data_IF_971103208790
#
_entry.id   IF_971103208790
#
_cell.length_a   1.000
_cell.length_b   1.000
_cell.length_c   1.000
_cell.angle_alpha   90.00
_cell.angle_beta   90.00
_cell.angle_gamma   90.00
#
_symmetry.space_group_name_H-M   'P 1'
#
loop_
_entity.id
_entity.type
_entity.pdbx_description
1 polymer ?
#
# COMPACT_ATOMS: atom_id res chain seq x y z
N UNK A 1 4.79 18.45 -41.01
CA UNK A 1 3.55 18.26 -41.01
C UNK A 1 2.62 18.02 -40.02
N UNK A 2 3.09 16.95 -38.92
CA UNK A 2 2.20 17.03 -38.04
C UNK A 2 2.06 17.75 -36.82
N UNK A 3 2.95 18.42 -36.47
CA UNK A 3 2.76 19.84 -35.75
C UNK A 3 2.46 21.00 -36.59
N UNK A 4 2.50 21.31 -37.78
CA UNK A 4 1.70 22.37 -38.09
C UNK A 4 0.24 22.21 -38.31
N UNK A 5 -0.58 20.81 -38.48
CA UNK A 5 -1.49 20.83 -37.91
C UNK A 5 -2.40 20.55 -36.63
N UNK A 6 -1.56 20.68 -35.48
CA UNK A 6 -1.60 20.11 -34.10
C UNK A 6 -2.04 22.11 -33.66
N UNK A 7 -1.12 22.77 -33.98
CA UNK A 7 -1.03 24.43 -33.92
C UNK A 7 -2.47 24.80 -34.61
N UNK A 8 -2.59 24.25 -35.60
CA UNK A 8 -4.10 24.61 -36.85
C UNK A 8 -5.28 24.92 -35.48
N UNK A 9 -5.11 23.91 -35.38
CA UNK A 9 -5.91 23.20 -34.45
C UNK A 9 -6.11 23.69 -33.20
N UNK A 10 -5.51 24.11 -32.58
CA UNK A 10 -5.63 25.32 -31.30
C UNK A 10 -6.05 26.33 -31.53
N UNK A 11 -5.50 26.98 -32.95
CA UNK A 11 -5.71 28.45 -32.91
C UNK A 11 -7.25 28.78 -33.11
N UNK A 12 -7.69 27.63 -34.25
CA UNK A 12 -9.33 27.58 -34.40
C UNK A 12 -10.20 27.61 -33.04
N UNK A 13 -9.76 27.11 -32.08
CA UNK A 13 -10.56 27.11 -31.11
C UNK A 13 -10.49 27.65 -30.23
N UNK A 14 -9.49 29.08 -29.73
CA UNK A 14 -9.47 30.07 -29.32
C UNK A 14 -8.97 29.64 -27.82
N UNK A 15 -7.94 28.59 -27.80
CA UNK A 15 -7.56 28.37 -26.53
C UNK A 15 -6.53 29.01 -26.91
N UNK A 16 -6.29 30.33 -25.54
CA UNK A 16 -4.73 30.83 -25.49
C UNK A 16 -3.95 29.71 -24.35
N UNK A 17 -3.65 28.53 -25.20
CA UNK A 17 -2.60 27.84 -23.83
C UNK A 17 -1.41 28.64 -23.60
N UNK A 18 -1.36 28.65 -22.20
CA UNK A 18 -0.26 28.72 -22.15
C UNK A 18 0.30 27.37 -22.25
N UNK A 19 1.40 27.16 -22.98
CA UNK A 19 1.86 25.76 -23.78
C UNK A 19 2.68 25.41 -22.45
N UNK A 20 1.73 24.55 -21.72
CA UNK A 20 2.55 23.90 -20.96
C UNK A 20 3.23 23.07 -21.84
N UNK A 21 4.94 22.51 -21.12
CA UNK A 21 5.93 22.05 -21.95
C UNK A 21 5.58 20.49 -22.09
N UNK A 22 5.54 19.56 -23.01
CA UNK A 22 5.93 18.43 -23.08
C UNK A 22 6.38 17.58 -22.73
N UNK A 23 7.15 17.16 -21.73
CA UNK A 23 8.21 16.25 -21.18
C UNK A 23 8.89 15.68 -21.96
N UNK A 24 10.19 15.65 -22.13
CA UNK A 24 10.47 14.54 -23.30
C UNK A 24 11.12 13.10 -22.68
N UNK A 25 9.58 12.51 -23.05
CA UNK A 25 9.81 10.92 -22.24
C UNK A 25 9.86 10.01 -23.17
N UNK A 26 10.88 9.20 -23.32
CA UNK A 26 11.36 8.06 -24.50
C UNK A 26 10.84 6.40 -24.08
N UNK A 27 10.40 5.84 -24.72
CA UNK A 27 10.24 4.57 -24.29
C UNK A 27 11.08 3.30 -25.31
N UNK A 28 11.72 2.43 -24.79
CA UNK A 28 11.93 1.34 -25.26
C UNK A 28 11.33 0.49 -26.31
N UNK A 29 11.54 0.00 -27.48
CA UNK A 29 10.63 -0.70 -27.89
C UNK A 29 10.10 -2.07 -27.34
N UNK A 30 10.86 -2.79 -26.74
CA UNK A 30 10.58 -3.50 -25.82
C UNK A 30 9.33 -3.40 -24.96
N UNK A 31 9.51 -2.23 -24.19
CA UNK A 31 8.50 -1.34 -23.67
C UNK A 31 7.32 -0.76 -24.20
N UNK A 32 7.44 -0.50 -25.48
CA UNK A 32 6.46 -0.48 -25.95
C UNK A 32 5.78 -2.06 -26.31
N UNK A 33 5.74 -3.03 -27.09
CA UNK A 33 5.75 -4.36 -27.27
C UNK A 33 4.62 -4.66 -26.08
N UNK A 34 5.51 -4.23 -24.51
CA UNK A 34 4.78 -4.83 -23.46
C UNK A 34 3.36 -3.99 -23.16
N UNK A 35 3.54 -2.65 -23.19
CA UNK A 35 2.71 -1.74 -23.19
C UNK A 35 1.05 -2.35 -24.17
N UNK A 36 1.51 -2.42 -25.42
CA UNK A 36 0.69 -2.90 -26.37
C UNK A 36 -0.61 -4.13 -25.97
N UNK A 37 0.31 -4.88 -25.33
CA UNK A 37 -0.12 -6.12 -24.58
C UNK A 37 -1.07 -5.95 -23.72
N UNK A 38 -0.52 -4.93 -22.65
CA UNK A 38 -1.34 -5.10 -21.93
C UNK A 38 -2.75 -3.78 -22.24
N UNK A 39 -2.83 -3.06 -23.20
CA UNK A 39 -3.60 -2.87 -23.89
C UNK A 39 -4.99 -3.76 -24.62
N UNK A 40 -4.28 -4.74 -25.22
CA UNK A 40 -5.11 -5.63 -25.86
C UNK A 40 -5.78 -6.67 -24.48
N UNK A 41 -5.47 -6.70 -23.74
CA UNK A 41 -5.55 -7.51 -22.12
C UNK A 41 -6.97 -6.70 -21.68
N UNK A 42 -6.63 -5.41 -22.11
CA UNK A 42 -7.50 -4.44 -21.14
C UNK A 42 -8.41 -3.43 -21.87
N UNK A 43 -9.61 -4.41 -22.34
CA UNK A 43 -10.27 -3.36 -23.61
C UNK A 43 -11.00 -2.46 -23.63
N UNK A 44 -10.71 -1.74 -21.87
CA UNK A 44 -11.02 -0.61 -21.58
C UNK A 44 -10.61 0.54 -21.49
N UNK A 45 -9.17 -0.03 -21.36
CA UNK A 45 -8.16 0.95 -21.36
C UNK A 45 -7.87 1.80 -22.59
N UNK A 46 -7.87 3.12 -22.32
CA UNK A 46 -7.41 4.61 -23.08
C UNK A 46 -6.50 5.45 -23.33
N UNK A 47 -5.65 5.03 -21.84
CA UNK A 47 -4.53 5.61 -21.79
C UNK A 47 -3.66 5.18 -20.84
N UNK A 48 -2.62 5.97 -20.49
CA UNK A 48 -1.74 5.41 -19.52
C UNK A 48 -1.40 6.53 -18.52
N UNK A 49 -1.98 6.29 -17.45
CA UNK A 49 -1.50 7.47 -16.32
C UNK A 49 0.19 7.05 -15.98
N UNK A 50 0.84 8.57 -15.74
CA UNK A 50 1.97 8.50 -15.30
C UNK A 50 2.75 9.38 -14.27
N UNK A 51 2.71 9.28 -13.02
CA UNK A 51 3.01 10.03 -11.64
C UNK A 51 4.49 9.87 -11.60
N UNK A 52 5.10 11.18 -11.03
CA UNK A 52 6.33 11.31 -10.08
C UNK A 52 6.33 11.41 -8.58
N UNK A 53 5.59 10.19 -7.68
CA UNK A 53 5.80 10.23 -6.57
C UNK A 53 6.57 10.70 -5.64
N UNK A 54 7.13 11.15 -4.64
CA UNK A 54 7.98 11.63 -3.30
C UNK A 54 7.85 10.62 -2.36
N UNK A 55 8.29 9.78 -2.24
CA UNK A 55 7.96 8.73 -1.19
C UNK A 55 9.15 8.78 -0.31
N UNK A 56 8.64 9.49 1.02
CA UNK A 56 9.80 9.82 2.25
C UNK A 56 11.38 10.77 1.63
N UNK A 57 11.66 10.36 2.37
CA UNK A 57 13.41 11.26 2.75
C UNK A 57 13.95 10.49 1.23
N UNK A 58 13.59 9.79 0.40
CA UNK A 58 14.20 9.04 -0.44
C UNK A 58 14.58 9.91 -1.86
N UNK A 59 15.75 10.02 -2.45
CA UNK A 59 16.35 11.40 -2.76
C UNK A 59 15.85 11.40 -4.82
N UNK A 60 15.26 10.27 -4.87
CA UNK A 60 14.39 10.14 -6.06
C UNK A 60 13.15 9.90 -5.97
N UNK A 61 12.24 10.60 -6.96
CA UNK A 61 10.83 9.80 -7.24
C UNK A 61 10.62 8.94 -7.72
N UNK A 62 9.99 8.23 -7.09
CA UNK A 62 9.06 6.75 -7.81
C UNK A 62 8.05 7.23 -8.75
N UNK A 63 8.79 6.45 -9.84
CA UNK A 63 7.50 6.84 -10.97
C UNK A 63 6.93 5.46 -10.96
N UNK A 64 5.30 6.27 -11.15
CA UNK A 64 4.46 4.71 -10.90
C UNK A 64 3.83 5.09 -12.42
N UNK A 65 3.16 3.76 -13.26
CA UNK A 65 2.46 3.90 -14.13
C UNK A 65 1.29 2.96 -14.10
N UNK A 66 -0.24 3.57 -14.59
CA UNK A 66 -1.04 2.19 -14.86
C UNK A 66 -1.64 2.81 -16.18
N UNK A 67 -3.05 1.84 -16.28
CA UNK A 67 -3.91 1.94 -17.36
C UNK A 67 -5.02 2.78 -16.79
N UNK A 68 -5.78 3.58 -17.55
CA UNK A 68 -6.78 4.08 -17.12
C UNK A 68 -7.65 4.46 -18.61
N UNK A 69 -9.24 4.40 -17.86
CA UNK A 69 -10.55 4.21 -18.82
C UNK A 69 -10.71 5.56 -19.41
N UNK A 70 -9.83 6.56 -19.35
CA UNK A 70 -10.20 8.07 -19.66
C UNK A 70 -9.27 8.69 -20.67
N UNK A 71 -9.61 9.63 -20.98
CA UNK A 71 -8.27 10.46 -22.06
C UNK A 71 -8.38 11.57 -21.74
N UNK A 72 -8.56 12.29 -20.77
CA UNK A 72 -8.62 13.06 -20.36
C UNK A 72 -8.71 13.28 -18.64
N UNK A 73 -8.15 13.84 -17.84
CA UNK A 73 -8.41 14.48 -16.63
C UNK A 73 -7.58 15.88 -16.22
N UNK A 74 -8.76 16.75 -14.96
CA UNK A 74 -8.40 18.11 -14.84
C UNK A 74 -7.31 17.78 -14.24
N UNK A 75 -6.58 19.13 -13.95
CA UNK A 75 -4.85 19.37 -13.29
C UNK A 75 -4.02 18.58 -14.51
N UNK A 76 -4.37 17.45 -15.44
CA UNK A 76 -3.13 16.52 -16.66
C UNK A 76 -2.59 17.46 -17.32
N UNK A 77 -1.99 16.70 -18.34
CA UNK A 77 -1.38 16.97 -19.36
C UNK A 77 -1.39 15.96 -20.60
N UNK A 78 -1.52 16.21 -21.58
CA UNK A 78 -2.26 14.58 -22.81
C UNK A 78 -0.58 14.47 -23.54
N UNK A 79 -0.05 13.59 -23.91
CA UNK A 79 1.31 12.87 -24.77
C UNK A 79 0.92 12.02 -25.13
N UNK A 80 1.55 11.46 -26.13
CA UNK A 80 1.80 10.54 -27.02
C UNK A 80 3.20 10.56 -27.03
N UNK A 81 3.49 8.97 -26.62
CA UNK A 81 4.30 8.31 -26.25
C UNK A 81 4.62 6.77 -26.76
N UNK A 82 5.75 6.04 -27.54
CA UNK A 82 5.39 4.87 -28.20
C UNK A 82 3.87 4.61 -28.66
N UNK A 83 3.19 5.91 -29.20
CA UNK A 83 2.04 5.89 -29.94
C UNK A 83 0.68 5.43 -28.88
N UNK A 84 0.95 5.26 -27.60
CA UNK A 84 0.08 5.09 -26.57
C UNK A 84 -0.04 7.18 -25.69
N UNK A 85 -1.37 7.50 -25.68
CA UNK A 85 -1.97 8.37 -25.18
C UNK A 85 -1.53 8.13 -23.40
N UNK A 86 -0.40 9.38 -23.04
CA UNK A 86 -0.13 9.26 -21.86
C UNK A 86 -0.71 10.68 -21.05
N UNK A 87 -1.54 10.38 -19.32
CA UNK A 87 -2.33 11.38 -18.48
C UNK A 87 -1.19 11.73 -18.04
N UNK A 88 -0.37 12.81 -17.77
CA UNK A 88 0.67 13.47 -16.69
C UNK A 88 0.11 13.98 -15.71
N UNK A 89 0.37 14.38 -14.63
CA UNK A 89 0.34 15.69 -13.58
C UNK A 89 0.76 16.83 -14.33
N UNK A 90 0.12 18.35 -14.14
CA UNK A 90 0.67 19.14 -14.64
C UNK A 90 2.32 19.76 -13.61
N UNK A 91 1.90 19.06 -12.61
CA UNK A 91 3.53 19.03 -11.49
C UNK A 91 4.19 18.43 -11.63
N UNK A 92 4.13 17.33 -12.35
CA UNK A 92 4.52 15.70 -12.78
C UNK A 92 5.73 15.94 -13.85
N UNK A 93 5.00 17.24 -14.61
CA UNK A 93 5.78 17.31 -16.61
C UNK A 93 7.36 17.89 -16.02
N UNK A 94 7.56 18.98 -14.72
CA UNK A 94 9.27 18.73 -15.01
C UNK A 94 9.87 17.51 -14.69
N UNK A 95 9.46 16.97 -13.82
CA UNK A 95 10.18 15.76 -13.29
C UNK A 95 10.33 14.34 -14.12
N UNK A 96 9.61 14.25 -15.33
CA UNK A 96 9.65 13.21 -16.31
C UNK A 96 10.10 13.61 -17.63
N UNK A 97 10.64 14.87 -17.93
CA UNK A 97 11.32 15.62 -18.62
C UNK A 97 13.24 14.43 -18.74
N UNK A 98 12.83 13.57 -20.13
CA UNK A 98 14.36 13.09 -20.62
C UNK A 98 13.90 11.76 -19.80
N UNK A 99 12.94 11.37 -19.15
CA UNK A 99 12.83 10.11 -18.44
C UNK A 99 12.58 9.12 -19.83
N UNK A 100 13.49 8.24 -19.14
CA UNK A 100 13.35 6.52 -20.26
C UNK A 100 12.67 5.60 -19.94
N UNK A 101 11.43 4.93 -20.32
CA UNK A 101 10.45 3.84 -20.02
C UNK A 101 11.10 2.82 -20.93
N UNK A 102 11.85 1.55 -19.76
CA UNK A 102 12.43 0.70 -20.42
C UNK A 102 10.96 -0.79 -20.20
N UNK A 103 12.07 -1.84 -20.54
CA UNK A 103 11.04 -2.93 -19.86
C UNK A 103 11.79 -4.21 -19.83
N UNK A 104 12.55 -4.50 -18.84
CA UNK A 104 13.29 -5.60 -18.28
C UNK A 104 12.73 -6.76 -18.65
N UNK A 105 13.18 -7.76 -19.71
CA UNK A 105 12.46 -9.03 -19.87
C UNK A 105 12.54 -9.81 -19.04
N UNK A 106 13.88 -9.78 -18.38
CA UNK A 106 14.07 -10.93 -16.92
C UNK A 106 13.22 -10.87 -15.78
N UNK A 107 13.18 -9.31 -15.95
CA UNK A 107 12.03 -9.05 -14.86
C UNK A 107 10.46 -9.29 -14.63
N UNK A 108 10.25 -9.03 -15.88
CA UNK A 108 8.51 -8.70 -16.38
C UNK A 108 7.91 -7.67 -15.68
N UNK A 109 8.64 -6.60 -15.40
CA UNK A 109 9.13 -5.02 -15.29
C UNK A 109 9.73 -3.94 -16.28
N UNK A 110 8.59 -2.74 -15.59
CA UNK A 110 8.61 -1.39 -16.29
C UNK A 110 9.62 -0.61 -15.51
N UNK A 111 10.95 -0.56 -15.88
CA UNK A 111 12.17 0.04 -15.53
C UNK A 111 11.99 1.92 -15.41
N UNK A 112 12.75 2.38 -15.08
CA UNK A 112 12.30 3.96 -15.18
C UNK A 112 13.70 4.87 -15.10
N UNK A 113 14.62 4.79 -16.11
CA UNK A 113 15.71 5.44 -15.83
C UNK A 113 15.52 7.07 -16.73
N UNK A 114 15.97 8.08 -15.31
CA UNK A 114 16.49 9.16 -15.77
C UNK A 114 17.76 9.80 -16.04
N UNK A 115 18.18 10.32 -16.80
CA UNK A 115 19.16 10.66 -17.36
C UNK A 115 19.75 11.75 -16.82
N UNK A 116 18.85 12.28 -15.63
CA UNK A 116 19.67 13.20 -14.65
C UNK A 116 19.43 11.98 -13.60
N UNK A 117 21.03 11.02 -13.26
CA UNK A 117 20.83 10.32 -12.21
C UNK A 117 20.76 10.81 -10.48
N UNK A 118 20.52 12.24 -10.68
CA UNK A 118 20.73 13.01 -9.11
C UNK A 118 19.64 13.82 -9.44
N UNK A 119 18.29 14.01 -9.54
CA UNK A 119 16.96 14.74 -9.68
C UNK A 119 17.22 16.14 -8.36
N UNK A 120 17.74 15.73 -7.42
CA UNK A 120 18.17 16.38 -6.56
C UNK A 120 19.40 18.12 -6.98
N UNK A 121 20.10 17.68 -8.07
CA UNK A 121 20.67 18.76 -8.28
C UNK A 121 19.26 19.76 -9.38
N UNK A 122 18.56 19.07 -10.10
CA UNK A 122 17.13 20.43 -10.91
C UNK A 122 16.82 21.28 -10.31
N UNK A 123 16.68 21.98 -10.45
CA UNK A 123 15.69 23.85 -9.70
C UNK A 123 14.65 23.69 -9.28
N UNK A 124 13.98 23.01 -10.10
CA UNK A 124 12.52 22.55 -9.86
C UNK A 124 12.65 21.86 -8.45
N UNK A 125 13.37 20.50 -8.53
CA UNK A 125 13.52 19.30 -7.68
C UNK A 125 13.42 20.49 -6.11
N UNK A 126 14.54 20.97 -6.13
CA UNK A 126 14.95 21.92 -5.14
C UNK A 126 14.08 22.78 -4.13
N UNK A 127 13.17 23.37 -5.39
CA UNK A 127 11.93 24.50 -5.23
C UNK A 127 11.16 23.63 -4.66
N UNK A 128 10.72 22.55 -4.82
CA UNK A 128 9.68 22.01 -5.18
C UNK A 128 9.80 21.12 -3.48
N UNK A 129 10.87 20.81 -3.22
CA UNK A 129 11.47 20.39 -1.55
C UNK A 129 11.42 21.22 -0.78
N UNK A 130 11.86 22.55 -1.01
CA UNK A 130 11.83 23.74 -0.26
C UNK A 130 10.15 24.20 0.01
N UNK A 131 9.30 24.25 -1.07
CA UNK A 131 7.69 24.32 -0.63
C UNK A 131 7.53 23.62 0.37
N UNK A 132 7.32 21.96 -0.19
CA UNK A 132 6.55 21.10 0.68
C UNK A 132 7.23 20.81 2.20
N UNK A 133 8.31 21.22 2.39
CA UNK A 133 9.43 21.48 3.77
C UNK A 133 8.77 22.78 4.16
N UNK A 134 8.37 23.80 3.43
CA UNK A 134 7.85 24.98 4.22
C UNK A 134 6.32 25.18 4.66
N UNK A 135 5.54 24.08 3.43
CA UNK A 135 3.96 23.98 4.17
C UNK A 135 4.23 22.87 5.03
N UNK A 136 5.19 21.63 5.22
CA UNK A 136 5.02 21.62 6.29
C UNK A 136 5.57 21.81 7.64
N UNK A 137 6.30 22.54 7.51
CA UNK A 137 7.00 23.66 8.97
C UNK A 137 5.59 24.61 8.94
N UNK A 138 5.13 24.77 7.68
CA UNK A 138 3.94 25.98 8.40
C UNK A 138 2.87 24.95 9.18
N UNK A 139 2.05 24.02 8.68
CA UNK A 139 1.58 23.02 8.94
C UNK A 139 1.62 22.80 10.67
N UNK A 140 2.58 22.27 10.78
CA UNK A 140 3.14 22.08 12.19
C UNK A 140 3.15 23.17 13.15
N UNK A 141 3.67 24.21 12.49
CA UNK A 141 3.71 25.53 13.30
C UNK A 141 1.85 25.70 13.56
N UNK A 142 0.81 25.46 12.57
CA UNK A 142 -0.40 25.86 13.36
C UNK A 142 -1.09 24.27 14.50
N UNK A 143 -0.59 23.56 13.85
CA UNK A 143 -0.52 21.71 14.57
C UNK A 143 -0.42 22.47 16.30
N UNK A 144 1.21 22.69 16.31
CA UNK A 144 1.37 23.11 17.60
C UNK A 144 0.65 24.32 17.77
N UNK A 145 0.03 25.57 17.71
CA UNK A 145 -0.93 26.17 18.60
C UNK A 145 -2.04 25.76 19.28
N UNK A 146 -2.61 24.60 17.91
CA UNK A 146 -3.80 23.59 18.50
C UNK A 146 -3.60 23.02 19.66
N UNK A 147 -2.36 22.46 19.37
CA UNK A 147 -1.80 21.31 20.60
C UNK A 147 -1.48 22.03 21.85
N UNK A 148 -1.47 23.53 21.88
CA UNK A 148 -1.01 23.96 22.72
C UNK A 148 -1.29 23.67 24.47
N UNK A 149 -2.84 23.74 24.51
CA UNK A 149 -3.15 23.17 26.09
C UNK A 149 -3.91 21.89 25.92
N UNK A 150 -3.39 20.76 24.80
CA UNK A 150 -3.93 19.52 24.66
C UNK A 150 -3.28 18.80 25.59
N UNK A 151 -3.85 18.50 26.67
CA UNK A 151 -3.39 17.09 27.40
C UNK A 151 -3.59 15.80 26.89
N UNK A 152 -3.23 14.78 26.20
CA UNK A 152 -4.03 13.92 25.67
C UNK A 152 -4.68 13.32 26.60
N UNK A 153 -4.21 12.62 28.09
CA UNK A 153 -4.71 11.74 28.78
C UNK A 153 -5.84 12.20 29.58
N UNK A 154 -6.14 13.51 29.03
CA UNK A 154 -7.07 14.32 30.11
C UNK A 154 -8.17 14.30 28.76
N UNK A 155 -8.47 14.02 27.41
CA UNK A 155 -9.07 14.35 26.46
C UNK A 155 -9.43 13.32 25.79
N UNK A 156 -8.57 12.22 25.39
CA UNK A 156 -8.44 10.59 25.12
C UNK A 156 -10.05 9.86 25.30
N UNK A 157 -10.19 9.77 26.44
CA UNK A 157 -11.86 9.55 26.78
C UNK A 157 -13.17 10.02 26.11
N UNK A 158 -12.40 10.99 25.96
CA UNK A 158 -13.88 12.42 24.89
C UNK A 158 -13.98 11.67 23.56
N UNK A 159 -13.19 10.84 23.10
CA UNK A 159 -13.46 10.23 21.70
C UNK A 159 -14.86 9.54 21.71
N UNK A 160 -15.32 8.92 22.29
CA UNK A 160 -16.37 7.86 22.77
C UNK A 160 -17.81 9.03 22.14
N UNK A 161 -17.39 10.16 22.93
CA UNK A 161 -18.79 11.27 23.05
C UNK A 161 -18.97 11.61 21.43
N UNK A 162 -20.03 12.76 21.26
CA UNK A 162 -20.08 13.49 20.17
C UNK A 162 -19.61 14.18 19.68
N UNK A 163 -18.13 14.53 20.18
CA UNK A 163 -17.24 15.54 19.65
C UNK A 163 -15.75 14.56 19.36
N UNK A 164 -16.02 13.34 19.03
CA UNK A 164 -15.12 12.37 18.49
C UNK A 164 -13.98 12.73 17.77
N UNK A 165 -14.97 13.52 16.71
CA UNK A 165 -13.81 14.24 15.06
C UNK A 165 -12.86 15.18 15.97
N UNK A 166 -13.50 16.37 16.84
CA UNK A 166 -12.85 17.32 17.49
C UNK A 166 -12.12 16.99 18.47
N UNK A 167 -12.33 15.92 18.99
CA UNK A 167 -11.11 15.01 20.01
C UNK A 167 -9.67 14.58 19.26
N UNK A 168 -10.28 13.83 18.00
CA UNK A 168 -9.38 13.11 17.24
C UNK A 168 -8.23 14.32 16.84
N UNK A 169 -8.84 15.49 16.21
CA UNK A 169 -8.18 16.45 15.46
C UNK A 169 -7.11 17.34 16.76
N UNK A 170 -7.34 17.67 17.77
CA UNK A 170 -6.93 18.03 18.50
C UNK A 170 -5.63 17.03 18.97
N UNK A 171 -6.20 15.36 19.08
CA UNK A 171 -4.76 14.66 19.34
C UNK A 171 -4.06 14.66 17.99
N UNK A 172 -4.39 14.20 16.85
CA UNK A 172 -3.44 14.34 15.91
C UNK A 172 -2.94 15.73 15.97
N UNK A 173 -3.28 16.64 15.82
CA UNK A 173 -2.33 18.16 16.16
C UNK A 173 -1.50 17.79 16.87
N UNK A 174 -1.78 17.15 18.02
CA UNK A 174 -0.34 16.99 19.11
C UNK A 174 0.60 16.25 18.65
N UNK A 175 0.27 15.47 18.33
CA UNK A 175 0.85 14.09 17.90
C UNK A 175 2.12 14.54 16.79
N UNK A 176 1.43 15.35 15.62
CA UNK A 176 2.80 16.57 14.85
C UNK A 176 3.51 17.25 14.89
N UNK A 177 3.32 18.03 16.73
CA UNK A 177 3.82 18.32 17.37
C UNK A 177 5.02 17.87 17.80
N UNK A 178 4.53 16.94 18.22
CA UNK A 178 5.42 16.36 19.40
C UNK A 178 6.20 14.87 18.72
N UNK A 179 5.79 14.07 17.74
CA UNK A 179 6.49 13.12 17.22
C UNK A 179 7.52 13.68 15.99
N UNK A 180 8.96 13.12 15.97
CA UNK A 180 9.62 13.30 14.82
C UNK A 180 9.29 12.40 13.38
N UNK A 181 8.26 11.71 13.31
CA UNK A 181 7.98 10.69 12.53
C UNK A 181 5.68 11.08 12.65
N UNK A 182 5.54 11.63 12.44
CA UNK A 182 3.89 11.62 12.25
C UNK A 182 4.08 10.42 10.92
N UNK A 183 4.18 9.09 11.05
CA UNK A 183 3.71 8.16 10.34
C UNK A 183 2.35 8.65 9.77
N UNK A 184 2.20 8.48 7.94
CA UNK A 184 0.90 9.38 7.44
C UNK A 184 -0.34 8.77 8.03
N UNK A 185 0.01 9.95 8.95
CA UNK A 185 -1.46 10.10 9.39
C UNK A 185 -2.55 11.01 8.64
N UNK A 186 -3.47 10.34 7.42
CA UNK A 186 -4.67 11.12 6.79
C UNK A 186 -5.46 11.44 7.78
N UNK A 187 -5.48 12.98 7.75
CA UNK A 187 -6.65 13.58 8.55
C UNK A 187 -8.19 13.48 7.87
N UNK A 188 -8.88 12.87 8.35
CA UNK A 188 -10.04 12.10 7.52
C UNK A 188 -11.50 12.42 8.84
N UNK A 189 -12.69 11.70 8.29
CA UNK A 189 -13.66 11.99 9.32
C UNK A 189 -13.60 10.56 9.79
N UNK A 190 -13.93 10.99 11.07
CA UNK A 190 -13.73 9.88 12.20
C UNK A 190 -15.79 9.06 11.98
N UNK A 191 -15.82 8.00 11.84
CA UNK A 191 -16.55 7.21 11.48
C UNK A 191 -17.72 6.66 12.93
N UNK A 192 -16.45 6.04 13.81
CA UNK A 192 -16.67 5.17 14.40
C UNK A 192 -15.72 5.49 15.91
N UNK A 193 -15.76 5.02 17.06
CA UNK A 193 -14.17 4.53 17.98
C UNK A 193 -15.02 3.39 18.61
N UNK A 194 -14.26 2.61 19.35
CA UNK A 194 -13.65 1.60 19.83
C UNK A 194 -12.90 1.49 20.89
N UNK A 195 -13.61 1.19 22.28
CA UNK A 195 -12.34 0.68 23.19
C UNK A 195 -12.57 -0.47 23.13
N UNK A 196 -10.72 -1.18 23.38
CA UNK A 196 -10.81 -2.37 23.29
C UNK A 196 -10.43 -2.65 24.93
N UNK A 197 -10.09 -3.54 25.59
CA UNK A 197 -9.63 -3.51 27.12
C UNK A 197 -7.86 -4.27 26.15
N UNK A 198 -7.14 -4.15 26.01
CA UNK A 198 -5.55 -4.57 25.79
C UNK A 198 -5.25 -5.56 26.30
N UNK A 199 -4.03 -6.41 25.71
CA UNK A 199 -3.29 -6.96 26.68
C UNK A 199 -2.64 -6.63 27.73
N UNK A 200 -2.44 -5.45 27.98
CA UNK A 200 -1.83 -4.62 29.54
C UNK A 200 -2.91 -4.19 30.16
N UNK A 201 -4.05 -4.61 29.87
CA UNK A 201 -5.16 -4.29 30.99
C UNK A 201 -5.73 -2.74 30.99
N UNK A 202 -4.94 -1.62 30.34
CA UNK A 202 -5.26 -0.77 29.62
C UNK A 202 -6.49 -0.68 28.50
N UNK A 203 -6.64 0.45 28.20
CA UNK A 203 -8.05 0.89 27.30
C UNK A 203 -7.30 0.95 26.10
N UNK A 204 -7.54 1.12 24.73
CA UNK A 204 -7.27 1.08 23.55
C UNK A 204 -8.13 1.22 22.54
N UNK A 205 -7.89 2.99 22.16
CA UNK A 205 -8.98 3.43 21.41
C UNK A 205 -8.86 2.79 19.99
N UNK A 206 -9.75 2.53 18.84
CA UNK A 206 -9.62 2.09 17.93
C UNK A 206 -10.14 2.81 17.11
N UNK A 207 -9.90 4.01 16.25
CA UNK A 207 -10.58 5.24 15.86
C UNK A 207 -10.99 4.78 14.43
N UNK A 208 -12.17 4.08 13.53
CA UNK A 208 -12.23 4.04 12.52
C UNK A 208 -12.42 5.31 11.62
N UNK A 209 -12.09 5.30 10.57
CA UNK A 209 -12.00 6.72 9.83
C UNK A 209 -12.03 6.17 8.31
N UNK A 210 -13.09 7.09 7.45
CA UNK A 210 -13.12 6.92 6.20
C UNK A 210 -11.83 7.06 5.31
N UNK A 211 -11.12 6.23 4.77
CA UNK A 211 -9.84 6.16 3.76
C UNK A 211 -10.27 7.42 2.77
N UNK A 212 -11.33 7.67 1.71
CA UNK A 212 -11.57 7.77 0.98
C UNK A 212 -12.91 8.87 0.66
N UNK A 213 -12.58 9.80 -0.45
CA UNK A 213 -13.80 10.60 -0.47
C UNK A 213 -15.01 9.72 -1.02
N UNK A 214 -14.96 8.70 -1.67
CA UNK A 214 -15.94 7.94 -1.86
C UNK A 214 -16.90 7.35 -1.14
N UNK A 215 -15.92 6.51 0.31
CA UNK A 215 -16.86 5.73 0.91
C UNK A 215 -15.73 4.39 0.96
N UNK A 216 -14.81 4.33 -0.19
CA UNK A 216 -14.82 2.87 -0.21
C UNK A 216 -13.83 1.96 0.27
N UNK A 217 -13.14 2.36 1.62
CA UNK A 217 -12.29 2.16 2.59
C UNK A 217 -12.32 2.93 3.32
N UNK A 218 -12.06 1.66 4.38
CA UNK A 218 -11.80 2.41 5.94
C UNK A 218 -10.87 2.22 6.30
N UNK A 219 -10.26 2.70 7.52
CA UNK A 219 -8.88 2.84 7.75
C UNK A 219 -8.74 3.17 9.57
N UNK A 220 -8.19 2.56 10.11
CA UNK A 220 -8.09 2.64 11.96
C UNK A 220 -6.74 3.03 12.33
N UNK A 221 -7.00 3.83 13.14
CA UNK A 221 -5.76 4.22 14.52
C UNK A 221 -6.36 3.73 15.82
N UNK A 222 -4.75 3.29 16.55
CA UNK A 222 -4.79 2.99 17.77
C UNK A 222 -4.35 4.18 18.66
N UNK A 223 -5.03 4.31 19.48
CA UNK A 223 -4.89 5.46 20.58
C UNK A 223 -5.10 4.71 21.89
N UNK A 224 -3.72 4.86 22.78
CA UNK A 224 -3.57 4.31 24.16
C UNK A 224 -4.79 5.41 24.93
N UNK A 225 -4.63 4.93 26.09
CA UNK A 225 -5.05 5.75 27.35
C UNK A 225 -4.45 6.64 27.91
N UNK A 226 -3.07 6.77 27.07
CA UNK A 226 -2.53 8.09 27.07
C UNK A 226 -2.58 9.02 26.13
N UNK A 227 -3.38 8.99 25.64
CA UNK A 227 -3.78 9.67 24.02
C UNK A 227 -2.61 9.71 23.21
N UNK A 228 -1.54 8.24 23.20
CA UNK A 228 -0.86 8.52 22.41
C UNK A 228 -0.85 7.39 21.10
N UNK A 229 -0.71 8.01 20.24
CA UNK A 229 -0.87 7.44 18.66
C UNK A 229 0.10 6.03 18.72
N UNK A 230 -0.48 4.76 18.51
CA UNK A 230 -0.01 3.51 18.08
C UNK A 230 0.02 3.47 16.51
N UNK A 231 0.99 2.73 16.43
CA UNK A 231 1.33 2.92 14.85
C UNK A 231 0.68 1.20 13.88
N UNK A 232 -0.09 0.62 13.89
CA UNK A 232 -0.62 -0.80 13.29
C UNK A 232 0.27 -0.97 12.44
N UNK A 233 0.46 -1.97 12.74
CA UNK A 233 1.50 -3.61 12.12
C UNK A 233 1.38 -3.34 11.22
N UNK A 234 3.28 -2.76 10.45
CA UNK A 234 3.57 -2.81 9.09
C UNK A 234 2.84 -1.58 8.36
N UNK A 235 2.11 -0.87 9.23
CA UNK A 235 1.12 0.48 8.33
C UNK A 235 0.21 -0.22 8.44
N UNK A 236 -0.36 -1.21 8.34
CA UNK A 236 -1.39 -1.78 7.56
C UNK A 236 -2.87 -1.53 8.52
N UNK A 237 -3.26 -0.36 8.31
CA UNK A 237 -3.92 0.44 8.74
C UNK A 237 -5.35 0.61 8.01
N UNK A 238 -5.19 -0.12 6.50
CA UNK A 238 -6.30 0.16 5.66
C UNK A 238 -7.00 -0.83 5.91
N UNK A 239 -8.50 -1.24 6.16
CA UNK A 239 -9.56 -2.49 5.93
C UNK A 239 -9.89 -2.85 4.70
N UNK A 240 -9.40 -3.88 3.88
CA UNK A 240 -10.39 -4.03 2.71
C UNK A 240 -11.24 -4.96 2.86
N UNK A 241 -11.79 -5.04 1.79
CA UNK A 241 -13.62 -5.89 1.54
C UNK A 241 -13.22 -7.75 2.49
N UNK A 242 -12.40 -7.85 1.72
CA UNK A 242 -11.98 -9.23 2.47
C UNK A 242 -10.99 -9.28 3.85
N UNK A 243 -10.87 -8.26 4.12
CA UNK A 243 -10.33 -8.43 5.82
C UNK A 243 -11.36 -8.55 6.78
N UNK A 244 -11.08 -8.96 8.00
CA UNK A 244 -12.19 -9.88 9.01
C UNK A 244 -11.17 -9.10 10.31
N UNK A 245 -12.43 -8.59 10.71
CA UNK A 245 -11.38 -7.90 12.33
C UNK A 245 -13.06 -8.64 13.12
N UNK A 246 -12.30 -9.77 13.92
CA UNK A 246 -13.01 -10.70 15.19
C UNK A 246 -12.05 -10.97 15.77
N UNK A 247 -12.90 -11.17 17.30
CA UNK A 247 -11.81 -12.21 17.89
C UNK A 247 -11.53 -13.47 17.27
N UNK A 248 -10.43 -13.91 17.02
CA UNK A 248 -10.17 -15.31 16.44
C UNK A 248 -9.92 -16.21 17.35
N UNK A 249 -9.25 -15.83 18.43
CA UNK A 249 -8.46 -16.65 19.59
C UNK A 249 -9.41 -16.58 20.46
N UNK A 250 -10.50 -16.35 20.86
CA UNK A 250 -11.10 -16.23 22.26
C UNK A 250 -11.01 -15.54 23.48
N UNK A 251 -9.61 -14.79 23.20
CA UNK A 251 -9.36 -14.00 24.83
C UNK A 251 -9.81 -12.89 24.97
N UNK A 252 -10.96 -12.27 23.75
CA UNK A 252 -11.40 -10.99 24.17
C UNK A 252 -11.00 -9.70 23.43
N UNK A 253 -10.11 -10.41 22.95
CA UNK A 253 -9.40 -9.00 21.87
C UNK A 253 -9.94 -9.31 20.54
N UNK A 254 -10.25 -8.24 19.82
CA UNK A 254 -10.23 -8.88 18.49
C UNK A 254 -8.85 -8.36 17.76
N UNK A 255 -8.58 -9.56 16.58
CA UNK A 255 -7.77 -9.87 15.36
C UNK A 255 -8.38 -8.91 14.45
N UNK A 256 -7.03 -8.08 13.75
CA UNK A 256 -7.03 -8.31 11.98
C UNK A 256 -6.47 -9.51 11.12
N UNK A 257 -7.62 -10.04 10.67
CA UNK A 257 -6.82 -10.98 9.69
C UNK A 257 -6.85 -10.38 8.31
N UNK A 258 -5.74 -9.97 7.66
CA UNK A 258 -5.16 -9.55 6.82
C UNK A 258 -5.14 -10.50 5.67
N UNK A 259 -5.79 -10.56 4.46
CA UNK A 259 -5.57 -11.07 3.41
C UNK A 259 -5.30 -10.73 2.24
N UNK A 260 -4.24 -11.13 1.49
CA UNK A 260 -3.78 -10.75 0.02
C UNK A 260 -3.14 -11.49 -0.75
N UNK A 261 -3.67 -11.29 -2.20
CA UNK A 261 -3.30 -11.74 -3.37
C UNK A 261 -2.06 -11.20 -3.79
N UNK A 262 -0.86 -11.52 -4.61
CA UNK A 262 0.12 -10.68 -5.45
C UNK A 262 -0.09 -11.55 -6.52
N UNK A 263 -1.18 -10.83 -6.97
CA UNK A 263 -1.37 -11.18 -8.70
C UNK A 263 -0.51 -11.82 -9.52
N UNK A 264 -0.63 -12.36 -10.91
CA UNK A 264 0.56 -12.16 -11.51
C UNK A 264 0.43 -11.09 -12.50
N UNK A 265 1.33 -10.37 -12.90
CA UNK A 265 0.97 -9.45 -14.30
C UNK A 265 1.91 -10.57 -14.78
N UNK A 266 1.41 -11.46 -16.14
CA UNK A 266 2.37 -12.00 -17.19
C UNK A 266 3.55 -10.89 -17.30
N UNK A 267 4.68 -11.47 -17.63
CA UNK A 267 5.66 -10.66 -18.60
C UNK A 267 5.12 -10.52 -19.62
N UNK A 268 4.48 -9.33 -20.64
CA UNK A 268 4.11 -9.20 -21.79
C UNK A 268 5.00 -9.19 -23.22
N UNK A 269 6.53 -8.87 -22.77
CA UNK A 269 7.46 -9.50 -23.79
C UNK A 269 8.14 -10.87 -23.60
N UNK A 270 8.56 -11.06 -22.23
CA UNK A 270 9.40 -12.37 -22.49
C UNK A 270 8.71 -13.60 -22.12
N UNK A 271 7.63 -13.38 -21.95
CA UNK A 271 6.59 -15.19 -21.42
C UNK A 271 7.23 -15.60 -20.23
N UNK A 272 8.45 -15.42 -19.13
CA UNK A 272 8.70 -15.56 -18.25
C UNK A 272 8.40 -14.82 -16.84
N UNK A 273 7.96 -15.60 -15.89
CA UNK A 273 7.24 -15.62 -14.81
C UNK A 273 7.70 -14.43 -13.45
N UNK A 274 6.95 -14.16 -13.41
CA UNK A 274 6.89 -12.97 -11.76
C UNK A 274 5.92 -14.06 -11.16
N UNK A 275 6.64 -13.52 -9.31
CA UNK A 275 6.16 -14.56 -8.30
C UNK A 275 4.67 -13.91 -8.31
N UNK A 276 3.97 -15.07 -8.30
CA UNK A 276 2.60 -15.30 -7.76
C UNK A 276 2.67 -15.78 -6.28
N UNK A 277 1.68 -14.89 -5.22
CA UNK A 277 1.56 -16.00 -4.38
C UNK A 277 0.47 -15.11 -3.14
N UNK A 278 0.43 -15.82 -2.56
CA UNK A 278 -1.14 -15.60 -1.37
C UNK A 278 -0.07 -15.33 -0.11
N UNK A 279 -0.58 -14.51 1.05
CA UNK A 279 -0.37 -14.03 2.17
C UNK A 279 -1.55 -13.52 3.19
N UNK A 280 -1.62 -14.41 4.66
CA UNK A 280 -2.01 -13.94 5.74
C UNK A 280 -1.56 -13.48 6.79
N UNK A 281 -2.23 -12.38 7.35
CA UNK A 281 -1.60 -12.27 8.74
C UNK A 281 -2.60 -11.93 9.92
N UNK A 282 -2.17 -12.25 10.85
CA UNK A 282 -3.37 -12.50 12.32
C UNK A 282 -2.89 -11.38 13.27
N UNK A 283 -3.08 -10.59 13.02
CA UNK A 283 -2.85 -9.74 14.54
C UNK A 283 -3.89 -8.82 15.23
N UNK A 284 -3.52 -9.17 16.55
CA UNK A 284 -4.17 -8.51 17.57
C UNK A 284 -4.14 -7.44 17.82
N UNK A 285 -5.21 -6.49 18.11
CA UNK A 285 -5.80 -5.13 18.66
C UNK A 285 -5.05 -4.66 19.79
N UNK A 286 -3.56 -4.52 19.99
CA UNK A 286 -2.72 -4.17 20.91
C UNK A 286 -1.91 -3.63 21.07
N UNK A 287 -1.15 -2.79 22.05
CA UNK A 287 -0.23 -1.95 22.06
C UNK A 287 1.21 -2.25 21.30
N UNK A 288 0.86 -3.50 21.06
CA UNK A 288 2.32 -4.05 20.94
C UNK A 288 1.78 -4.63 19.94
N UNK A 289 1.85 -4.03 18.52
CA UNK A 289 1.83 -4.38 17.10
C UNK A 289 2.58 -6.00 16.49
N UNK A 290 1.89 -6.95 17.32
CA UNK A 290 3.14 -8.21 17.10
C UNK A 290 1.43 -9.28 16.28
N UNK A 291 2.18 -9.97 15.35
CA UNK A 291 1.29 -11.06 14.85
C UNK A 291 1.40 -11.97 15.11
N UNK A 292 0.15 -12.88 15.21
CA UNK A 292 0.26 -13.88 15.58
C UNK A 292 0.27 -14.89 15.02
N UNK A 293 0.18 -14.58 13.34
CA UNK A 293 0.55 -15.80 12.65
C UNK A 293 0.68 -14.92 11.22
N UNK A 294 2.05 -15.01 10.67
CA UNK A 294 2.20 -14.95 9.22
C UNK A 294 2.03 -15.91 7.94
N UNK A 295 1.31 -16.57 7.37
CA UNK A 295 1.30 -17.26 6.47
C UNK A 295 1.34 -16.87 4.75
N UNK A 296 2.73 -17.47 3.96
CA UNK A 296 3.24 -16.76 2.79
C UNK A 296 2.52 -17.96 1.84
N UNK A 297 1.84 -18.47 0.89
CA UNK A 297 1.82 -19.59 0.37
C UNK A 297 1.13 -19.54 -1.07
N UNK A 298 1.49 -20.57 -1.72
CA UNK A 298 0.63 -20.58 -3.10
C UNK A 298 2.00 -19.79 -4.14
N UNK A 299 2.88 -20.08 -3.75
CA UNK A 299 3.94 -19.31 -4.37
C UNK A 299 4.45 -20.70 -5.54
N UNK A 300 3.98 -20.16 -6.90
CA UNK A 300 4.94 -20.97 -8.21
C UNK A 300 5.54 -19.90 -8.89
N UNK A 301 6.32 -20.54 -9.46
CA UNK A 301 7.10 -19.98 -10.56
C UNK A 301 6.79 -19.85 -11.69
N UNK A 302 5.73 -20.90 -11.85
CA UNK A 302 5.41 -21.01 -13.86
C UNK A 302 3.61 -20.85 -13.77
N UNK A 303 3.07 -20.67 -15.02
CA UNK A 303 1.81 -20.10 -15.21
C UNK A 303 0.94 -21.28 -15.52
N UNK A 304 1.33 -22.46 -14.48
CA UNK A 304 0.05 -23.43 -14.07
C UNK A 304 -0.36 -22.80 -13.65
N UNK A 305 -1.84 -23.11 -13.66
CA UNK A 305 -2.71 -22.15 -12.96
C UNK A 305 -2.82 -22.43 -10.69
N UNK A 306 -3.04 -21.03 -10.76
CA UNK A 306 -2.46 -20.87 -9.29
C UNK A 306 -2.98 -22.80 -8.38
N UNK A 307 -1.91 -23.13 -7.75
CA UNK A 307 -2.83 -23.97 -6.95
C UNK A 307 -3.09 -23.51 -5.98
N UNK A 308 -4.57 -23.81 -6.10
CA UNK A 308 -6.11 -23.76 -5.16
C UNK A 308 -5.49 -23.95 -3.88
N UNK A 309 -5.07 -22.68 -3.49
CA UNK A 309 -5.14 -22.65 -2.35
C UNK A 309 -5.95 -21.93 -1.51
N UNK A 310 -6.98 -22.95 -0.42
CA UNK A 310 -7.77 -22.04 0.19
C UNK A 310 -7.72 -21.77 1.52
N UNK A 311 -8.03 -20.78 2.52
CA UNK A 311 -7.82 -20.72 3.92
C UNK A 311 -8.92 -20.92 4.50
N UNK A 312 -8.94 -21.07 5.83
CA UNK A 312 -10.40 -21.12 6.81
C UNK A 312 -9.94 -20.91 7.92
N UNK A 313 -10.61 -20.48 8.86
CA UNK A 313 -10.60 -20.20 10.29
C UNK A 313 -11.86 -21.37 10.40
N UNK A 314 -11.22 -22.71 11.72
CA UNK A 314 -11.96 -23.52 12.41
C UNK A 314 -11.98 -23.52 13.53
N UNK A 315 -12.77 -24.30 14.21
CA UNK A 315 -12.37 -24.96 14.98
C UNK A 315 -12.18 -26.35 15.60
N UNK A 316 -11.18 -26.42 16.10
CA UNK A 316 -10.19 -28.05 16.64
C UNK A 316 -11.27 -28.46 17.32
N UNK A 317 -11.20 -29.92 17.27
CA UNK A 317 -11.33 -30.77 18.20
C UNK A 317 -11.73 -30.82 19.63
N UNK A 318 -10.52 -30.07 20.13
CA UNK A 318 -10.96 -29.58 21.79
C UNK A 318 -10.76 -27.98 21.71
N UNK A 319 -11.96 -27.58 20.90
CA UNK A 319 -12.38 -26.08 21.15
C UNK A 319 -11.21 -25.14 20.77
N UNK A 320 -10.25 -25.05 20.64
CA UNK A 320 -9.72 -23.71 20.17
C UNK A 320 -9.72 -23.95 18.60
N UNK A 321 -9.57 -22.10 18.45
CA UNK A 321 -9.11 -21.95 17.42
C UNK A 321 -7.91 -22.57 16.24
N UNK A 322 -8.35 -22.70 15.26
CA UNK A 322 -7.75 -23.59 13.89
C UNK A 322 -7.32 -22.57 12.64
N UNK A 323 -6.52 -21.86 12.35
CA UNK A 323 -6.40 -21.70 11.03
C UNK A 323 -5.83 -22.65 10.42
N UNK A 324 -6.39 -22.61 8.95
CA UNK A 324 -6.15 -24.57 8.14
C UNK A 324 -6.03 -23.95 6.77
N UNK A 325 -4.77 -24.10 6.20
CA UNK A 325 -4.77 -24.32 5.00
C UNK A 325 -5.04 -25.29 3.86
N UNK A 326 -5.28 -25.25 3.03
CA UNK A 326 -5.79 -26.64 1.85
C UNK A 326 -4.61 -26.14 0.86
N UNK A 327 -4.09 -27.32 0.18
CA UNK A 327 -3.49 -27.62 -0.80
C UNK A 327 -4.19 -28.31 -2.27
N UNK A 328 -5.40 -27.32 -2.39
CA UNK A 328 -6.48 -28.30 -3.46
C UNK A 328 -5.43 -28.79 -4.99
N UNK A 329 -4.51 -28.53 -5.20
CA UNK A 329 -3.37 -28.41 -6.22
C UNK A 329 -4.09 -29.99 -6.74
N UNK A 330 -4.44 -31.10 -5.70
CA UNK A 330 -4.75 -32.34 -6.46
C UNK A 330 -6.04 -32.74 -5.98
N UNK A 331 -6.98 -32.66 -7.43
CA UNK A 331 -8.58 -33.13 -7.24
C UNK A 331 -8.59 -34.32 -6.41
N UNK A 332 -9.34 -34.35 -5.27
CA UNK A 332 -9.76 -35.44 -4.58
C UNK A 332 -8.96 -36.15 -3.05
N UNK A 333 -8.16 -35.17 -3.12
CA UNK A 333 -7.50 -35.43 -2.19
C UNK A 333 -5.97 -33.91 -1.98
N UNK A 334 -7.07 -32.90 -1.25
CA UNK A 334 -6.49 -31.95 -0.68
C UNK A 334 -5.91 -31.70 0.40
N UNK A 335 -4.19 -31.29 0.49
CA UNK A 335 -3.39 -31.38 1.63
C UNK A 335 -4.06 -30.46 2.37
N UNK A 336 -4.15 -30.71 3.46
CA UNK A 336 -4.71 -29.72 5.01
C UNK A 336 -3.04 -29.56 5.84
N UNK A 337 -3.26 -28.09 6.14
CA UNK A 337 -2.19 -28.17 7.32
C UNK A 337 -2.81 -26.69 7.92
N UNK A 338 -2.28 -27.33 9.49
CA UNK A 338 -3.31 -27.01 10.73
C UNK A 338 -2.30 -26.37 11.40
N UNK A 339 -3.16 -24.86 11.53
CA UNK A 339 -2.28 -23.89 12.76
C UNK A 339 -3.55 -24.15 14.31
N UNK A 340 -3.00 -24.54 14.82
CA UNK A 340 -3.67 -24.16 16.46
C UNK A 340 -3.68 -23.50 16.96
N UNK A 341 -4.43 -22.53 17.57
CA UNK A 341 -4.08 -21.59 18.77
C UNK A 341 -3.35 -22.80 19.90
N UNK A 342 -2.31 -21.94 20.43
CA UNK A 342 -1.98 -22.38 21.72
C UNK A 342 -1.64 -20.87 22.92
N UNK A 343 -2.48 -21.32 24.11
CA UNK A 343 -2.85 -20.26 25.13
C UNK A 343 -1.59 -20.26 25.90
N UNK A 344 -1.22 -20.85 25.60
CA UNK A 344 0.34 -20.80 26.38
C UNK A 344 1.30 -19.88 25.94
N UNK A 345 1.62 -20.30 24.88
CA UNK A 345 2.54 -19.13 23.75
C UNK A 345 1.87 -18.05 23.23
N UNK A 346 0.74 -17.94 23.14
CA UNK A 346 0.08 -16.48 23.13
C UNK A 346 0.29 -16.31 21.42
N UNK A 347 0.26 -17.90 20.50
CA UNK A 347 0.55 -17.38 18.91
C UNK A 347 -0.45 -18.62 18.90
N UNK A 348 -0.17 -19.50 17.43
CA UNK A 348 -0.12 -20.18 16.72
C UNK A 348 0.47 -20.95 16.80
N UNK A 349 -0.01 -21.95 16.36
CA UNK A 349 1.16 -23.49 16.17
C UNK A 349 1.04 -24.70 14.87
N UNK A 350 2.20 -24.78 14.32
CA UNK A 350 1.81 -25.78 13.15
C UNK A 350 3.06 -25.74 12.38
N UNK A 351 2.94 -26.57 11.00
CA UNK A 351 3.91 -27.02 10.53
C UNK A 351 4.91 -25.21 9.68
N UNK A 352 6.32 -24.66 9.84
CA UNK A 352 6.66 -23.98 9.81
C UNK A 352 6.41 -23.72 8.00
N UNK A 353 5.99 -24.89 7.24
CA UNK A 353 5.89 -25.14 5.87
C UNK A 353 7.56 -25.32 4.96
N UNK A 354 7.81 -24.75 3.85
CA UNK A 354 9.15 -25.03 3.12
C UNK A 354 8.50 -24.17 1.66
N UNK A 355 9.82 -24.27 1.07
CA UNK A 355 9.60 -24.19 -0.43
C UNK A 355 9.18 -25.37 -1.16
N UNK A 356 9.36 -26.89 -0.86
CA UNK A 356 8.81 -27.91 -1.57
C UNK A 356 6.73 -28.27 -1.03
N UNK A 357 6.92 -27.34 0.13
CA UNK A 357 5.69 -27.56 0.76
C UNK A 357 4.27 -26.51 0.11
N UNK A 358 4.80 -25.30 -0.74
CA UNK A 358 4.29 -24.19 -1.01
C UNK A 358 3.75 -23.04 -0.45
N UNK A 359 4.34 -23.63 0.86
CA UNK A 359 3.79 -22.47 1.93
C UNK A 359 5.50 -21.70 3.12
N UNK A 360 5.10 -21.13 3.23
CA UNK A 360 6.10 -20.52 4.95
C UNK A 360 4.67 -19.72 5.98
N UNK A 361 5.23 -20.90 6.90
CA UNK A 361 4.27 -19.88 8.34
C UNK A 361 5.43 -19.37 9.47
N UNK A 362 5.16 -17.88 9.75
CA UNK A 362 5.93 -17.72 11.31
C UNK A 362 4.92 -17.39 11.99
N UNK A 363 5.20 -18.12 13.07
CA UNK A 363 5.29 -17.81 14.76
C UNK A 363 5.51 -16.69 15.40
N UNK A 364 4.27 -16.17 16.22
CA UNK A 364 4.62 -15.37 16.89
C UNK A 364 5.60 -13.92 16.76
N UNK A 365 6.44 -12.97 17.03
CA UNK A 365 7.30 -11.92 17.34
C UNK A 365 8.05 -11.58 15.78
N UNK A 366 7.27 -10.57 15.02
CA UNK A 366 8.17 -9.93 14.26
C UNK A 366 8.04 -8.81 14.40
N UNK A 367 9.41 -8.28 14.50
CA UNK A 367 10.42 -6.62 15.10
C UNK A 367 9.50 -5.88 14.16
N UNK A 368 9.27 -4.42 14.36
CA UNK A 368 8.48 -3.83 13.52
C UNK A 368 9.77 -3.35 12.76
N UNK A 369 9.93 -3.01 11.37
CA UNK A 369 10.68 -2.51 10.83
C UNK A 369 11.19 -3.61 10.01
N UNK A 370 11.26 -4.55 9.64
CA UNK A 370 12.44 -5.26 8.31
C UNK A 370 11.14 -6.01 7.16
N UNK A 371 10.10 -5.46 6.84
CA UNK A 371 9.34 -5.70 5.56
C UNK A 371 10.15 -6.29 4.09
N UNK A 372 10.93 -6.08 4.33
CA UNK A 372 11.96 -6.69 2.81
C UNK A 372 12.90 -7.52 3.18
N UNK A 373 13.35 -7.81 4.49
CA UNK A 373 14.72 -8.87 4.58
C UNK A 373 13.87 -10.34 4.59
N UNK A 374 13.08 -10.47 4.74
CA UNK A 374 12.52 -11.70 4.97
C UNK A 374 12.15 -12.36 3.68
N UNK A 375 11.48 -11.28 2.83
CA UNK A 375 10.67 -11.75 1.73
C UNK A 375 12.12 -11.93 0.42
N UNK A 376 13.05 -10.93 0.96
CA UNK A 376 14.82 -10.82 -0.11
C UNK A 376 15.36 -12.29 0.30
N UNK A 377 15.70 -12.76 1.97
CA UNK A 377 15.81 -13.79 2.29
C UNK A 377 15.67 -15.37 1.53
N UNK A 378 14.16 -14.54 1.49
CA UNK A 378 13.50 -16.01 0.97
C UNK A 378 13.79 -16.31 -0.31
N UNK A 379 13.56 -15.40 -0.97
CA UNK A 379 13.85 -15.18 -2.62
C UNK A 379 15.25 -15.39 -2.81
N UNK A 380 16.32 -15.61 -1.89
CA UNK A 380 17.95 -15.55 -2.15
C UNK A 380 17.47 -17.11 -1.76
N UNK A 381 17.18 -17.85 -0.95
CA UNK A 381 17.18 -19.10 -0.49
C UNK A 381 16.57 -20.27 -1.86
N UNK A 382 15.83 -19.19 -2.42
CA UNK A 382 15.21 -20.13 -3.76
C UNK A 382 15.75 -19.94 -4.74
N UNK A 383 16.79 -18.61 -4.81
CA UNK A 383 17.51 -18.45 -6.29
C UNK A 383 18.71 -19.30 -6.05
N UNK A 384 19.39 -20.14 -4.87
CA UNK A 384 19.97 -20.83 -5.04
C UNK A 384 20.31 -22.08 -4.96
#
# INVERSE_FOLDING_TARGET
>A
MLKSLIAQLASLLGIKSKSIPAANIFMSPEAEMALRKVFDENPGAKSVWLDASLIGNIPFPQYDMGIDGTTSREGFTCQVVGGFLYLISRDDVPFLDGLIIQYDVARGAFHFDHPHKKMQLLKEYRALQKREAQEAAAQRKRDCEVAKDVVPEKIVHELLGENAQEVYDKLHAWWRCHSEEPGRLYHRKVENVQVINSTSGHPLYVVYRNSRDDGSSTVFDFVDYRGRYILPYGGMNVIEPDDIIRDVNGDGIPELVKYGRRENRPDPVAGHYTWSGQWLVITPFSEKQESLLILNFGYSRNTEPHALWRWSIEESPDGYPLVVLYDESQPGRPKKYEFKWSPELKTFQGPSGGSSEGFIAVFGHVEPVQHYKIVDQFIERLTK
#
